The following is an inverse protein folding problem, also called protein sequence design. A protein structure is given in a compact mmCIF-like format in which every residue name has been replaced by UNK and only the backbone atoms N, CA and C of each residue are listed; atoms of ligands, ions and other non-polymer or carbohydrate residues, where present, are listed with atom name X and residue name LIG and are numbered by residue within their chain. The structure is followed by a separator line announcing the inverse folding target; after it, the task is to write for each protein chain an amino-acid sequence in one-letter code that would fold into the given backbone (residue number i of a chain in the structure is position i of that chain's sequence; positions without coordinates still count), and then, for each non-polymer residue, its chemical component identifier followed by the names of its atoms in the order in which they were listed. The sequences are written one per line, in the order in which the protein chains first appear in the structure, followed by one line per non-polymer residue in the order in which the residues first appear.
data_IF_256549691092
#
_entry.id   IF_256549691092
#
_cell.length_a   1.000
_cell.length_b   1.000
_cell.length_c   1.000
_cell.angle_alpha   90.00
_cell.angle_beta   90.00
_cell.angle_gamma   90.00
#
_symmetry.space_group_name_H-M   'P 1'
#
loop_
_entity.id
_entity.type
_entity.pdbx_description
1 polymer ?
#
# COMPACT_ATOMS: atom_id res chain seq x y z
N UNK A 1 -12.61 8.24 10.69
CA UNK A 1 -11.13 7.91 10.11
C UNK A 1 -10.75 6.94 8.95
N UNK A 2 -10.63 7.61 8.07
CA UNK A 2 -10.41 7.50 6.70
C UNK A 2 -9.26 5.76 6.10
N UNK A 3 -9.72 4.96 6.28
CA UNK A 3 -8.57 3.62 6.58
C UNK A 3 -8.60 3.05 5.08
N UNK A 4 -6.92 2.68 4.29
CA UNK A 4 -6.84 2.39 3.00
C UNK A 4 -7.00 1.14 3.15
N UNK A 5 -8.04 0.09 2.76
CA UNK A 5 -9.01 -1.33 2.63
C UNK A 5 -7.97 -2.34 1.11
N UNK A 6 -7.72 -3.20 1.54
CA UNK A 6 -7.29 -3.88 -0.09
C UNK A 6 -8.56 -4.50 -0.58
N UNK A 7 -8.43 -4.19 -2.02
CA UNK A 7 -9.73 -4.04 -2.92
C UNK A 7 -9.96 -5.61 -2.74
N UNK A 8 -8.93 -7.00 -2.81
CA UNK A 8 -8.96 -8.32 -2.54
C UNK A 8 -9.49 -9.20 -1.35
N UNK A 9 -9.24 -8.45 -0.56
CA UNK A 9 -10.04 -9.38 1.03
C UNK A 9 -10.65 -7.78 1.80
N UNK A 10 -10.68 -6.95 1.38
CA UNK A 10 -11.31 -5.76 2.71
C UNK A 10 -10.50 -5.82 3.46
N UNK A 11 -9.78 -6.15 4.05
CA UNK A 11 -8.48 -6.03 5.59
C UNK A 11 -7.76 -5.13 5.00
N UNK A 12 -7.66 -4.43 6.87
CA UNK A 12 -7.02 -2.64 6.35
C UNK A 12 -5.59 -2.81 5.98
N UNK A 13 -5.13 -1.93 4.99
CA UNK A 13 -3.32 -1.86 4.33
C UNK A 13 -3.04 -1.30 5.30
N UNK A 14 -1.77 -1.58 5.65
CA UNK A 14 -0.60 -1.51 6.69
C UNK A 14 0.33 -0.40 5.97
N UNK A 15 0.48 0.94 6.04
CA UNK A 15 1.55 1.76 5.77
C UNK A 15 3.11 0.55 6.07
N UNK A 16 3.95 0.61 4.82
CA UNK A 16 5.24 0.42 4.64
C UNK A 16 6.22 1.25 5.24
N UNK A 17 6.65 1.48 6.57
CA UNK A 17 7.63 2.19 7.36
C UNK A 17 9.12 2.36 6.14
N UNK A 18 9.03 3.10 6.02
CA UNK A 18 10.65 3.55 5.01
C UNK A 18 10.36 3.50 3.34
N UNK A 19 9.23 3.96 2.95
CA UNK A 19 8.80 3.72 1.90
C UNK A 19 7.65 5.04 1.40
N UNK A 20 8.22 6.19 2.27
CA UNK A 20 7.35 7.20 2.25
C UNK A 20 8.20 8.52 1.10
N UNK A 21 8.07 8.13 0.01
CA UNK A 21 8.61 9.05 -0.56
C UNK A 21 7.58 10.52 -1.05
N UNK A 22 8.18 11.37 -1.02
CA UNK A 22 7.30 12.18 -0.96
C UNK A 22 6.60 12.92 -2.78
N UNK A 23 7.96 12.21 -3.65
CA UNK A 23 7.51 12.55 -5.00
C UNK A 23 6.69 11.35 -5.25
N UNK A 24 6.83 9.91 -4.81
CA UNK A 24 5.75 8.41 -5.29
C UNK A 24 4.83 8.38 -4.53
N UNK A 25 4.36 8.56 -3.40
CA UNK A 25 3.39 8.40 -2.64
C UNK A 25 3.53 7.78 -1.67
N UNK A 26 2.50 7.22 -0.81
CA UNK A 26 1.97 6.44 0.29
C UNK A 26 2.73 4.97 -0.19
N UNK A 27 3.60 4.13 0.28
CA UNK A 27 3.54 2.33 -0.09
C UNK A 27 2.93 1.88 1.29
N UNK A 28 1.60 1.03 0.77
CA UNK A 28 0.78 0.28 1.73
C UNK A 28 1.00 -1.47 0.93
N UNK A 29 0.70 -1.88 2.52
CA UNK A 29 0.90 -3.51 2.19
C UNK A 29 -0.30 -3.95 2.88
N UNK A 30 -0.54 -5.04 2.52
CA UNK A 30 -2.37 -5.86 2.67
C UNK A 30 -1.05 -6.94 3.38
N UNK A 31 -1.75 -7.19 5.13
CA UNK A 31 -1.05 -8.04 5.76
C UNK A 31 -1.40 -9.29 5.98
N UNK A 32 -2.70 -9.71 5.02
CA UNK A 32 -3.16 -10.92 4.74
C UNK A 32 -2.96 -11.88 3.60
N UNK A 33 -3.02 -10.75 2.49
CA UNK A 33 -2.20 -11.30 0.88
C UNK A 33 -1.53 -11.10 0.47
N UNK A 34 -0.59 -10.24 1.24
CA UNK A 34 1.14 -9.95 0.52
C UNK A 34 0.98 -8.55 -0.14
N UNK A 35 0.09 -8.69 -1.00
CA UNK A 35 -0.10 -7.43 -1.53
C UNK A 35 0.54 -6.22 -1.59
N UNK A 36 1.33 -5.33 -2.38
CA UNK A 36 1.65 -3.82 -2.04
C UNK A 36 0.68 -3.12 -3.04
N UNK A 37 0.60 -2.32 -2.53
CA UNK A 37 -0.27 -0.97 -2.91
C UNK A 37 1.11 0.26 -2.91
N UNK A 38 0.46 1.56 -4.15
CA UNK A 38 1.09 2.96 -3.79
C UNK A 38 -0.33 3.60 -3.93
N UNK A 39 -0.17 4.19 -2.90
CA UNK A 39 -1.35 5.52 -2.85
C UNK A 39 -0.82 6.82 -3.23
N UNK A 40 -1.15 7.31 -3.93
CA UNK A 40 -0.56 8.39 -4.86
C UNK A 40 -1.39 9.29 -5.63
N UNK A 41 -2.07 10.74 -5.22
CA UNK A 41 -2.87 11.93 -5.29
C UNK A 41 -4.61 11.04 -5.58
N UNK A 42 -4.70 10.38 -4.34
CA UNK A 42 -6.00 9.62 -4.38
C UNK A 42 -6.24 8.36 -4.69
N UNK A 43 -5.17 7.99 -5.75
CA UNK A 43 -4.91 6.72 -6.45
C UNK A 43 -4.01 5.78 -5.79
N UNK A 44 -5.04 4.09 -6.26
CA UNK A 44 -4.13 3.26 -5.13
C UNK A 44 -4.04 2.34 -6.12
N UNK A 45 -2.60 1.98 -6.52
CA UNK A 45 -2.17 1.51 -7.81
C UNK A 45 -1.41 0.23 -6.66
N UNK A 46 -1.56 -1.22 -8.01
CA UNK A 46 -0.98 -2.42 -7.20
C UNK A 46 0.44 -2.07 -8.18
N UNK A 47 1.46 -2.66 -7.04
CA UNK A 47 2.74 -1.98 -7.66
C UNK A 47 3.24 -4.20 -7.40
N UNK A 48 4.76 -3.86 -7.93
CA UNK A 48 5.61 -4.96 -7.08
C UNK A 48 6.11 -4.79 -5.74
N UNK A 49 5.65 -6.07 -5.07
CA UNK A 49 6.27 -5.44 -3.48
C UNK A 49 8.23 -4.67 -3.75
N UNK A 50 8.19 -3.52 -3.52
CA UNK A 50 9.71 -3.04 -3.72
C UNK A 50 10.76 -3.56 -3.27
N UNK A 51 10.30 -4.20 -2.10
CA UNK A 51 11.42 -5.29 -1.17
C UNK A 51 11.86 -6.25 -1.50
N UNK A 52 11.22 -7.16 -2.62
CA UNK A 52 11.86 -8.35 -3.51
C UNK A 52 12.09 -9.23 -2.95
N UNK A 53 11.39 -9.50 -1.62
CA UNK A 53 11.66 -10.62 -1.08
C UNK A 53 11.16 -11.40 -0.49
#
# INVERSE_FOLDING_TARGET
MNYLVCPDDGEQLKVVPGHRDAAAGLVVRCPRCAAVFRFAKGNLTSIADPDGR
#
